data_IF_742543782658
#
_entry.id   IF_742543782658
#
_cell.length_a   1.000
_cell.length_b   1.000
_cell.length_c   1.000
_cell.angle_alpha   90.00
_cell.angle_beta   90.00
_cell.angle_gamma   90.00
#
_symmetry.space_group_name_H-M   'P 1'
#
loop_
_entity.id
_entity.type
_entity.pdbx_description
1 polymer ?
#
# COMPACT_ATOMS: atom_id res chain seq x y z
N UNK A 1 5.52 11.49 36.93
CA UNK A 1 4.36 11.02 36.17
C UNK A 1 4.24 11.19 35.15
N UNK A 2 4.44 9.85 34.85
CA UNK A 2 3.84 9.62 33.08
C UNK A 2 2.83 10.03 32.51
N UNK A 3 3.09 11.19 31.96
CA UNK A 3 1.76 12.00 30.69
C UNK A 3 1.19 10.76 30.19
N UNK A 4 0.24 10.53 30.14
CA UNK A 4 -0.36 9.03 29.56
C UNK A 4 -1.53 9.89 28.05
N UNK A 5 0.10 9.91 27.42
CA UNK A 5 -0.24 10.58 26.10
C UNK A 5 -1.24 10.03 25.10
N UNK A 6 -2.67 10.87 25.26
CA UNK A 6 -3.81 10.03 24.56
C UNK A 6 -3.74 10.49 23.07
N UNK A 7 -3.06 9.20 22.41
CA UNK A 7 -3.08 9.20 20.81
C UNK A 7 -4.17 9.08 20.50
N UNK A 8 -4.56 10.66 19.60
CA UNK A 8 -5.33 10.86 19.10
C UNK A 8 -5.30 10.25 17.25
N UNK A 9 -6.65 9.16 16.66
CA UNK A 9 -6.43 8.86 15.24
C UNK A 9 -7.24 10.02 14.48
N UNK A 10 -7.21 10.46 13.27
CA UNK A 10 -8.23 11.01 12.06
C UNK A 10 -8.07 10.24 11.15
N UNK A 11 -8.80 8.79 11.40
CA UNK A 11 -9.22 8.19 10.02
C UNK A 11 -10.01 9.17 8.50
N UNK A 12 -9.58 9.29 7.67
CA UNK A 12 -10.20 10.14 6.68
C UNK A 12 -10.44 9.08 4.94
N UNK A 13 -11.55 8.42 4.94
CA UNK A 13 -11.87 7.41 4.04
C UNK A 13 -11.93 8.78 2.49
N UNK A 14 -11.26 8.10 1.63
CA UNK A 14 -11.65 8.54 0.04
C UNK A 14 -11.79 7.82 -0.88
N UNK A 15 -12.44 8.19 -2.05
CA UNK A 15 -12.97 7.38 -2.63
C UNK A 15 -11.73 6.96 -3.81
N UNK A 16 -11.69 5.97 -4.32
CA UNK A 16 -10.87 5.45 -5.18
C UNK A 16 -10.87 5.30 -6.36
N UNK A 17 -12.20 5.77 -7.28
CA UNK A 17 -12.63 5.57 -8.85
C UNK A 17 -11.85 6.85 -9.08
N UNK A 18 -11.75 7.31 -10.21
CA UNK A 18 -10.70 8.20 -10.89
C UNK A 18 -11.67 9.60 -11.29
N UNK A 19 -12.67 9.36 -11.33
CA UNK A 19 -13.80 10.82 -10.93
C UNK A 19 -13.41 11.34 -9.42
N UNK A 20 -13.05 10.46 -8.33
CA UNK A 20 -13.25 11.24 -7.19
C UNK A 20 -11.55 11.88 -6.65
N UNK A 21 -10.93 10.66 -7.36
CA UNK A 21 -9.19 11.33 -6.93
C UNK A 21 -8.62 13.34 -7.29
N UNK A 22 -9.55 13.47 -8.30
CA UNK A 22 -9.42 15.01 -8.06
C UNK A 22 -9.84 15.71 -6.64
N UNK A 23 -10.53 15.08 -5.80
CA UNK A 23 -10.72 15.19 -4.83
C UNK A 23 -9.72 15.19 -3.29
N UNK A 24 -8.86 14.45 -3.60
CA UNK A 24 -8.19 14.02 -2.74
C UNK A 24 -7.19 14.96 -1.96
N UNK A 25 -6.49 16.23 -3.37
CA UNK A 25 -6.11 17.44 -2.63
C UNK A 25 -6.71 17.81 -1.37
N UNK A 26 -8.04 18.19 -1.11
CA UNK A 26 -8.89 18.92 -0.33
C UNK A 26 -8.57 18.38 1.15
N UNK A 27 -8.30 16.63 1.19
CA UNK A 27 -7.86 16.18 2.06
C UNK A 27 -6.26 15.59 3.16
N UNK A 28 -5.57 16.54 1.89
CA UNK A 28 -4.08 16.31 2.12
C UNK A 28 -3.32 16.90 2.65
N UNK A 29 -3.50 17.42 4.43
CA UNK A 29 -3.25 17.84 5.16
C UNK A 29 -2.58 17.27 6.36
N UNK A 30 -1.45 17.51 7.05
CA UNK A 30 -0.92 16.79 8.24
C UNK A 30 -1.52 15.40 8.17
N UNK A 31 -1.12 14.79 6.89
CA UNK A 31 -0.90 12.88 7.00
C UNK A 31 0.20 12.30 7.67
N UNK A 32 0.11 11.56 8.56
CA UNK A 32 1.15 10.55 8.91
C UNK A 32 1.58 9.39 8.40
N UNK A 33 0.48 9.11 8.13
CA UNK A 33 0.65 7.73 7.58
C UNK A 33 -0.40 7.35 5.86
N UNK A 34 -0.37 7.34 4.97
CA UNK A 34 -1.16 6.75 3.55
C UNK A 34 -1.76 4.93 4.31
N UNK A 35 -2.72 4.59 4.37
CA UNK A 35 -3.22 3.22 4.07
C UNK A 35 -3.40 3.32 2.50
N UNK A 36 -2.83 2.65 1.87
CA UNK A 36 -2.89 2.26 0.10
C UNK A 36 -3.66 1.06 0.16
N UNK A 37 -5.06 0.77 -0.13
CA UNK A 37 -5.49 -0.66 0.21
C UNK A 37 -5.21 -0.78 -1.84
N UNK A 38 -5.25 -2.42 -1.95
CA UNK A 38 -5.19 -3.02 -3.54
C UNK A 38 -5.84 -4.11 -2.97
N UNK A 39 -6.29 -4.76 -4.37
CA UNK A 39 -7.16 -6.02 -4.41
C UNK A 39 -6.20 -7.18 -5.05
N UNK A 40 -5.88 -7.64 -4.42
CA UNK A 40 -5.21 -8.81 -4.93
C UNK A 40 -5.87 -9.84 -5.92
N UNK A 41 -7.13 -9.90 -5.75
CA UNK A 41 -7.97 -11.19 -6.61
C UNK A 41 -8.12 -10.03 -8.17
N UNK A 42 -7.57 -9.05 -8.18
CA UNK A 42 -8.21 -8.14 -9.57
C UNK A 42 -7.04 -8.35 -10.62
N UNK A 43 -5.94 -9.58 -10.54
CA UNK A 43 -4.96 -9.74 -11.58
C UNK A 43 -5.76 -10.09 -12.91
N UNK A 44 -6.49 -10.44 -13.44
CA UNK A 44 -7.18 -11.19 -14.18
C UNK A 44 -8.52 -9.90 -14.50
N UNK A 45 -8.50 -9.09 -14.24
CA UNK A 45 -9.69 -7.88 -14.11
C UNK A 45 -8.99 -6.43 -15.20
N UNK A 46 -10.27 -6.14 -15.28
CA UNK A 46 -10.03 -4.99 -16.50
C UNK A 46 -10.86 -3.25 -15.13
N UNK A 47 -10.59 -2.45 -14.76
CA UNK A 47 -10.85 -1.59 -14.26
C UNK A 47 -12.28 -1.10 -14.44
N UNK A 48 -13.38 -0.58 -13.74
CA UNK A 48 -14.82 -1.15 -13.79
C UNK A 48 -15.18 0.93 -14.72
N UNK A 49 -14.48 1.43 -14.62
CA UNK A 49 -14.43 2.73 -15.32
C UNK A 49 -13.58 3.08 -16.71
N UNK A 50 -12.45 1.59 -16.97
CA UNK A 50 -11.82 1.56 -18.51
C UNK A 50 -11.66 0.13 -18.56
N UNK A 51 -12.12 -0.76 -19.27
CA UNK A 51 -12.15 -1.96 -20.18
C UNK A 51 -10.90 -2.15 -20.49
N UNK A 52 -9.72 -1.14 -20.95
CA UNK A 52 -8.95 -1.25 -21.66
C UNK A 52 -7.49 -1.44 -20.95
N UNK A 53 -8.01 -0.71 -19.35
CA UNK A 53 -6.95 -0.66 -18.33
C UNK A 53 -7.08 -2.20 -17.60
N UNK A 54 -6.20 -2.63 -16.83
CA UNK A 54 -6.04 -3.89 -15.81
C UNK A 54 -6.00 -3.15 -14.32
N UNK A 55 -6.48 -3.96 -13.88
CA UNK A 55 -6.48 -3.63 -12.09
C UNK A 55 -5.50 -3.07 -11.79
N UNK A 56 -4.61 -4.39 -12.07
CA UNK A 56 -3.37 -4.02 -10.82
C UNK A 56 -2.33 -2.95 -11.73
N UNK A 57 -2.40 -2.72 -13.01
CA UNK A 57 -1.85 -1.45 -13.50
C UNK A 57 -1.66 0.02 -13.06
N UNK A 58 -3.38 -0.14 -12.72
CA UNK A 58 -4.26 1.01 -12.84
C UNK A 58 -3.40 1.23 -11.07
N UNK A 59 -3.43 -0.07 -9.92
CA UNK A 59 -3.31 0.28 -8.62
C UNK A 59 -1.30 0.90 -8.55
N UNK A 60 -0.81 0.33 -9.42
CA UNK A 60 0.32 0.55 -9.21
C UNK A 60 0.42 1.78 -9.95
N UNK A 61 -0.16 2.38 -11.07
CA UNK A 61 0.09 3.43 -11.33
C UNK A 61 -0.41 4.73 -10.89
N UNK A 62 -1.25 4.64 -9.40
CA UNK A 62 -2.08 5.27 -8.96
C UNK A 62 -0.99 5.28 -7.66
N UNK A 63 -0.39 4.43 -7.20
CA UNK A 63 0.72 4.60 -6.31
C UNK A 63 1.91 5.41 -6.54
N UNK A 64 2.40 5.19 -7.67
CA UNK A 64 3.54 5.92 -8.38
C UNK A 64 3.37 7.47 -8.37
N UNK A 65 1.90 7.76 -8.57
CA UNK A 65 1.55 9.16 -8.23
C UNK A 65 1.55 9.79 -7.04
N UNK A 66 1.18 8.91 -6.39
CA UNK A 66 0.53 9.14 -4.42
C UNK A 66 2.36 9.40 -4.37
N UNK A 67 3.15 7.81 -4.36
CA UNK A 67 4.87 8.25 -3.82
C UNK A 67 5.55 9.39 -4.36
N UNK A 68 5.38 9.96 -5.61
CA UNK A 68 5.74 11.22 -6.16
C UNK A 68 5.08 12.42 -5.55
N UNK A 69 4.15 11.99 -4.94
CA UNK A 69 3.38 13.28 -4.59
C UNK A 69 4.20 14.40 -3.16
N UNK A 70 4.73 15.73 -3.24
CA UNK A 70 5.40 16.35 -2.85
C UNK A 70 4.88 16.25 -1.18
N UNK A 71 3.57 16.19 -0.71
CA UNK A 71 2.89 16.38 0.65
C UNK A 71 3.16 15.07 0.92
N UNK A 72 3.69 14.23 0.97
CA UNK A 72 3.88 12.66 1.25
C UNK A 72 5.23 12.74 1.19
N UNK A 73 6.37 13.19 0.97
CA UNK A 73 7.52 13.31 1.54
C UNK A 73 7.72 12.68 2.63
N UNK A 74 7.25 12.32 3.64
CA UNK A 74 7.86 12.38 5.26
C UNK A 74 6.34 11.46 5.71
N UNK A 75 5.73 10.80 4.87
CA UNK A 75 4.84 9.57 5.02
C UNK A 75 4.90 9.08 5.18
N UNK A 76 4.20 7.74 6.01
CA UNK A 76 4.53 6.36 6.07
C UNK A 76 3.59 5.45 4.97
N UNK A 77 3.99 4.76 3.98
CA UNK A 77 2.64 4.30 3.42
C UNK A 77 2.21 2.63 3.85
N UNK A 78 1.27 2.44 4.44
CA UNK A 78 0.80 0.75 4.34
C UNK A 78 0.16 0.17 3.30
N UNK A 79 0.53 -0.95 2.67
CA UNK A 79 -0.22 -1.22 1.36
C UNK A 79 -0.76 -2.58 2.22
N UNK A 80 -2.31 -2.33 1.59
CA UNK A 80 -3.27 -3.64 2.62
C UNK A 80 -3.57 -4.18 0.70
N UNK A 81 -2.61 -5.35 0.78
CA UNK A 81 -3.04 -6.56 0.06
C UNK A 81 -4.17 -7.16 0.30
N UNK A 82 -5.79 -6.81 0.09
CA UNK A 82 -6.75 -7.06 0.60
C UNK A 82 -7.39 -7.84 -0.65
N UNK A 83 -8.77 -8.63 -0.07
CA UNK A 83 -9.31 -10.35 -0.71
C UNK A 83 -8.50 -11.54 -1.20
N UNK A 84 -7.30 -11.43 0.01
CA UNK A 84 -6.62 -12.65 0.62
C UNK A 84 -7.43 -13.84 -0.07
N UNK A 85 -8.46 -13.97 0.62
CA UNK A 85 -9.61 -15.19 0.66
C UNK A 85 -9.73 -15.49 -0.90
N UNK A 86 -10.39 -14.37 -1.59
CA UNK A 86 -10.92 -14.31 -3.14
C UNK A 86 -9.22 -14.82 -3.87
N UNK A 87 -8.30 -14.22 -3.50
CA UNK A 87 -6.96 -14.09 -4.74
C UNK A 87 -6.74 -15.51 -4.71
N UNK A 88 -6.55 -16.19 -3.00
CA UNK A 88 -6.00 -17.79 -3.35
C UNK A 88 -7.10 -18.74 -3.79
N UNK A 89 -8.25 -18.27 -3.74
CA UNK A 89 -9.77 -19.39 -4.45
C UNK A 89 -9.70 -18.93 -5.96
N UNK A 90 -9.40 -18.20 -6.38
CA UNK A 90 -9.53 -17.68 -7.96
C UNK A 90 -7.99 -18.23 -8.61
N UNK A 91 -6.74 -18.20 -7.34
CA UNK A 91 -5.74 -18.98 -8.26
C UNK A 91 -5.47 -20.52 -8.27
N UNK A 92 -6.70 -21.12 -8.19
CA UNK A 92 -7.11 -22.47 -8.24
C UNK A 92 -7.28 -23.07 -9.67
N UNK A 93 -7.78 -21.91 -10.37
CA UNK A 93 -8.93 -22.18 -11.21
C UNK A 93 -7.64 -21.34 -12.85
N UNK A 94 -7.70 -19.94 -11.95
CA UNK A 94 -6.90 -19.06 -13.03
C UNK A 94 -5.51 -18.71 -12.57
N UNK A 95 -4.46 -19.12 -13.78
CA UNK A 95 -3.17 -19.10 -13.58
C UNK A 95 -2.81 -16.87 -13.13
N UNK A 96 -2.17 -16.96 -13.34
CA UNK A 96 -1.41 -15.09 -12.69
C UNK A 96 -0.71 -14.97 -13.56
N UNK A 97 -0.17 -16.08 -14.56
CA UNK A 97 0.04 -16.06 -16.27
C UNK A 97 -0.75 -15.32 -17.30
N UNK A 98 -1.68 -14.91 -16.43
CA UNK A 98 -2.93 -14.43 -17.48
C UNK A 98 -2.63 -12.87 -17.51
N UNK A 99 -2.88 -12.24 -16.16
CA UNK A 99 -1.86 -11.15 -15.47
C UNK A 99 -0.85 -10.58 -16.33
N UNK A 100 0.27 -11.46 -16.29
CA UNK A 100 1.64 -11.54 -16.49
C UNK A 100 2.35 -12.84 -17.45
N UNK A 101 2.66 -12.59 -18.59
CA UNK A 101 2.59 -14.19 -18.96
C UNK A 101 4.27 -14.02 -19.02
N UNK A 102 5.31 -12.89 -18.39
CA UNK A 102 6.82 -13.73 -18.31
C UNK A 102 6.74 -14.34 -16.97
N UNK A 103 5.91 -14.14 -15.95
CA UNK A 103 5.92 -14.88 -14.65
C UNK A 103 6.25 -16.42 -14.80
N UNK A 104 6.81 -16.75 -13.53
CA UNK A 104 7.11 -17.84 -13.52
C UNK A 104 5.85 -19.16 -13.64
N UNK A 105 5.80 -20.15 -14.55
CA UNK A 105 5.04 -21.04 -14.99
C UNK A 105 4.91 -21.45 -13.68
N UNK A 106 6.03 -22.25 -12.93
CA UNK A 106 6.25 -23.19 -12.15
C UNK A 106 5.02 -22.63 -10.84
N UNK A 107 5.25 -21.49 -10.72
CA UNK A 107 4.80 -20.67 -9.58
C UNK A 107 3.36 -19.70 -10.07
N UNK A 108 2.82 -19.96 -11.32
CA UNK A 108 1.85 -19.54 -11.88
C UNK A 108 0.08 -19.28 -10.57
N UNK A 109 0.36 -20.52 -10.16
CA UNK A 109 -0.49 -20.60 -9.18
C UNK A 109 0.28 -20.63 -7.32
N UNK A 110 1.20 -20.15 -7.01
CA UNK A 110 1.32 -20.16 -5.93
C UNK A 110 1.04 -18.50 -4.97
N UNK A 111 0.53 -18.51 -3.82
CA UNK A 111 0.20 -17.18 -3.57
C UNK A 111 1.16 -16.34 -3.29
N UNK A 112 2.07 -17.14 -2.45
CA UNK A 112 3.27 -16.48 -1.16
C UNK A 112 4.44 -16.13 -2.76
N UNK A 113 4.42 -16.52 -3.79
CA UNK A 113 5.35 -16.22 -4.86
C UNK A 113 4.76 -14.76 -5.26
N UNK A 114 3.00 -14.88 -5.69
CA UNK A 114 2.80 -13.70 -6.79
C UNK A 114 2.81 -12.59 -4.96
N UNK A 115 2.22 -12.48 -3.95
CA UNK A 115 2.35 -11.65 -3.08
C UNK A 115 3.93 -11.09 -3.00
N UNK A 116 4.87 -11.65 -2.77
CA UNK A 116 6.06 -11.54 -3.13
C UNK A 116 6.68 -10.67 -4.22
N UNK A 117 6.16 -11.10 -5.58
CA UNK A 117 5.99 -10.01 -6.74
C UNK A 117 5.65 -8.96 -6.45
N UNK A 118 3.83 -9.38 -6.08
CA UNK A 118 3.31 -7.55 -5.77
C UNK A 118 3.87 -6.38 -5.12
N UNK A 119 4.43 -7.36 -3.99
CA UNK A 119 5.25 -6.28 -2.86
C UNK A 119 6.64 -5.80 -3.52
N UNK A 120 7.76 -6.67 -4.50
CA UNK A 120 8.42 -6.18 -4.85
C UNK A 120 8.32 -4.91 -5.79
N UNK A 121 7.03 -4.88 -6.81
CA UNK A 121 6.64 -3.52 -7.43
C UNK A 121 6.68 -2.82 -6.61
N UNK A 122 6.20 -2.33 -5.46
CA UNK A 122 5.43 -1.49 -4.79
C UNK A 122 7.07 -1.34 -4.09
N UNK A 123 7.66 -1.88 -3.79
CA UNK A 123 8.95 -1.22 -3.25
C UNK A 123 9.80 -0.92 -4.55
N UNK A 124 9.68 -1.22 -5.84
CA UNK A 124 10.55 -0.91 -6.87
C UNK A 124 9.92 0.53 -7.01
N UNK A 125 8.70 0.77 -7.07
CA UNK A 125 8.13 2.43 -7.65
C UNK A 125 8.47 3.13 -5.93
N UNK A 126 8.53 2.98 -5.12
CA UNK A 126 8.92 3.37 -3.85
C UNK A 126 10.81 4.05 -3.38
N UNK A 127 11.46 2.90 -3.80
CA UNK A 127 12.73 2.87 -4.30
C UNK A 127 12.84 4.04 -5.09
N UNK A 128 12.58 4.06 -6.27
CA UNK A 128 12.68 5.10 -7.54
C UNK A 128 13.28 6.56 -6.83
N UNK A 129 12.30 6.90 -5.88
CA UNK A 129 11.97 8.18 -5.40
C UNK A 129 12.84 8.64 -4.34
N UNK A 130 14.38 7.61 -4.19
CA UNK A 130 15.05 8.05 -3.04
C UNK A 130 16.62 8.19 -3.92
N UNK A 131 16.91 9.46 -4.19
CA UNK A 131 18.00 9.97 -4.46
C UNK A 131 18.72 9.72 -3.63
N UNK A 132 20.45 9.02 -3.90
CA UNK A 132 21.17 8.97 -2.55
C UNK A 132 21.78 10.28 -2.18
N UNK A 133 21.14 11.42 -2.42
CA UNK A 133 21.28 12.64 -1.12
C UNK A 133 19.61 12.97 -0.83
N UNK A 134 18.70 11.71 -0.51
CA UNK A 134 17.49 11.81 -0.23
C UNK A 134 17.34 11.64 1.18
N UNK A 135 17.02 12.75 1.82
CA UNK A 135 16.27 12.92 3.15
C UNK A 135 15.29 12.69 3.85
N UNK A 136 14.70 11.40 3.06
CA UNK A 136 13.21 11.10 3.02
C UNK A 136 13.27 9.87 4.11
N UNK A 137 12.44 10.48 5.48
CA UNK A 137 12.14 9.48 6.45
C UNK A 137 11.09 8.94 6.20
N UNK A 138 10.37 8.15 5.46
CA UNK A 138 9.39 7.46 5.44
C UNK A 138 9.52 6.03 5.14
N UNK A 139 8.90 5.49 5.33
CA UNK A 139 8.53 3.42 5.18
C UNK A 139 7.69 3.26 4.85
N UNK A 140 8.01 2.22 4.10
CA UNK A 140 6.77 1.39 3.78
C UNK A 140 6.48 0.01 3.93
N UNK A 141 5.24 -0.35 4.37
CA UNK A 141 4.75 -1.84 4.91
C UNK A 141 3.34 -2.26 4.75
N UNK A 142 3.79 -3.76 4.41
CA UNK A 142 2.99 -4.58 3.74
C UNK A 142 1.74 -5.42 4.84
N UNK A 143 0.43 -5.03 4.71
CA UNK A 143 -0.51 -6.33 5.04
C UNK A 143 -1.44 -7.12 4.09
N UNK A 144 -1.54 -8.54 4.38
CA UNK A 144 -2.34 -9.34 3.90
C UNK A 144 -3.76 -9.05 4.45
N UNK A 145 -4.56 -8.76 4.14
CA UNK A 145 -5.82 -8.39 4.31
C UNK A 145 -7.33 -9.19 3.94
N UNK A 146 -8.10 -9.64 4.76
CA UNK A 146 -9.44 -9.71 4.16
C UNK A 146 -10.43 -9.21 5.18
N UNK A 147 -11.40 -8.61 3.97
CA UNK A 147 -12.39 -7.50 4.77
C UNK A 147 -13.07 -8.27 5.51
N UNK A 148 -13.12 -9.27 6.15
CA UNK A 148 -13.49 -10.15 7.75
C UNK A 148 -12.89 -9.67 8.80
N UNK A 149 -11.03 -9.25 8.62
CA UNK A 149 -10.57 -9.18 9.84
C UNK A 149 -10.17 -7.77 10.15
N UNK A 150 -11.44 -7.22 11.26
CA UNK A 150 -11.10 -6.35 12.16
C UNK A 150 -9.63 -6.06 12.61
N UNK A 151 -8.52 -7.06 12.93
CA UNK A 151 -7.55 -7.21 13.99
C UNK A 151 -6.55 -6.30 13.03
N UNK A 152 -6.48 -6.24 11.73
CA UNK A 152 -5.55 -5.54 10.90
C UNK A 152 -5.18 -3.83 11.00
N UNK A 153 -6.18 -3.26 11.80
CA UNK A 153 -6.23 -1.85 11.45
C UNK A 153 -5.19 -1.73 13.22
N UNK A 154 -5.54 -2.59 14.19
CA UNK A 154 -4.80 -2.34 15.52
C UNK A 154 -3.08 -2.77 15.14
N UNK A 155 -2.91 -4.03 13.84
CA UNK A 155 -1.91 -3.62 13.47
C UNK A 155 -0.96 -2.81 13.14
N UNK A 156 -1.85 -1.57 12.01
CA UNK A 156 -1.23 -0.77 11.48
C UNK A 156 -1.10 -0.01 12.04
N UNK A 157 -2.13 0.46 13.64
CA UNK A 157 -1.56 1.55 14.71
C UNK A 157 -0.53 1.28 15.05
N UNK A 158 -0.25 -0.18 15.12
CA UNK A 158 0.98 -0.39 16.09
C UNK A 158 2.46 -0.25 15.43
N UNK A 159 2.46 -0.53 14.22
CA UNK A 159 3.59 -0.57 13.02
C UNK A 159 3.46 1.26 12.52
N UNK A 160 2.35 1.90 12.51
CA UNK A 160 2.92 3.58 12.68
C UNK A 160 3.21 3.78 14.14
N UNK A 161 2.74 3.81 15.26
CA UNK A 161 3.70 4.26 15.93
C UNK A 161 4.94 3.54 15.88
N UNK A 162 5.39 2.73 15.76
CA UNK A 162 6.61 2.35 15.91
C UNK A 162 7.33 2.90 15.44
N UNK A 163 6.66 3.47 13.81
CA UNK A 163 7.63 4.42 13.06
C UNK A 163 7.85 5.73 13.28
N UNK A 164 6.98 5.84 14.14
CA UNK A 164 6.78 7.53 13.99
C UNK A 164 8.02 7.80 15.40
N UNK A 165 7.66 6.66 16.36
CA UNK A 165 8.95 6.46 17.52
C UNK A 165 10.43 6.89 17.33
N UNK A 166 10.62 5.77 16.09
CA UNK A 166 12.05 5.40 15.69
C UNK A 166 12.21 6.95 15.28
N UNK A 167 11.15 7.60 14.18
CA UNK A 167 11.53 8.55 13.82
C UNK A 167 11.78 9.95 14.79
N UNK A 168 11.03 9.93 15.52
CA UNK A 168 11.64 10.56 16.51
C UNK A 168 12.74 10.78 17.85
N UNK A 169 13.40 8.96 17.82
CA UNK A 169 14.66 8.71 18.39
C UNK A 169 15.40 9.52 17.50
N UNK A 170 15.29 8.89 16.21
CA UNK A 170 16.96 9.48 15.39
C UNK A 170 16.99 11.02 15.02
N UNK A 171 15.51 11.82 15.55
CA UNK A 171 15.80 12.86 15.41
C UNK A 171 16.70 13.62 16.46
N UNK A 172 16.45 12.94 17.77
CA UNK A 172 16.71 13.27 18.68
C UNK A 172 18.16 12.73 18.93
N UNK A 173 18.81 12.07 18.19
CA UNK A 173 20.44 11.55 18.17
C UNK A 173 20.70 10.46 19.23
N UNK A 174 19.49 9.87 19.42
CA UNK A 174 19.58 9.05 20.69
C UNK A 174 20.29 7.18 20.16
N UNK A 175 20.19 7.53 18.91
CA UNK A 175 21.04 6.07 18.34
C UNK A 175 21.76 6.79 17.27
#
# INVERSE_FOLDING_TARGET
MVQNTKLSLRLTDVGGQKSERKKWVNVFHDIDVVVYVMSLSGYDQTTFEDISVKCYDESFAVFTQLSETDVFENTDFVVFLNKIDLFQEKLKSTPFTVYDPSFDKSSQHNPEKIVHYVQNRFEQIWSKDVDELSTRMRTLFFHLTCSLDTKVMQTVIADVHHSLIKREMDKASLI
#
